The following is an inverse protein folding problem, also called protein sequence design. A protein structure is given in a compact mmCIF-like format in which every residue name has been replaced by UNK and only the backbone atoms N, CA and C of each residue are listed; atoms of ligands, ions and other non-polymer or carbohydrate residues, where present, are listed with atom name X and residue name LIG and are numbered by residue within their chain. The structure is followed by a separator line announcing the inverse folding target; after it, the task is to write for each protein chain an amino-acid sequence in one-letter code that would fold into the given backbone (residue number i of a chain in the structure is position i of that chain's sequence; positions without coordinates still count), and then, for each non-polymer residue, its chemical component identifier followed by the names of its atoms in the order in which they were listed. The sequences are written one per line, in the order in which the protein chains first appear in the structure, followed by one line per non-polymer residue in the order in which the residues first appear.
data_IF_943619717374
#
_entry.id   IF_943619717374
#
_cell.length_a   1.000
_cell.length_b   1.000
_cell.length_c   1.000
_cell.angle_alpha   90.00
_cell.angle_beta   90.00
_cell.angle_gamma   90.00
#
_symmetry.space_group_name_H-M   'P 1'
#
loop_
_entity.id
_entity.type
_entity.pdbx_description
1 polymer ?
#
# COMPACT_ATOMS: atom_id res chain seq x y z
N UNK A 1 17.72 15.03 -0.97
CA UNK A 1 17.02 14.57 0.04
C UNK A 1 15.80 13.95 -0.76
N UNK A 2 15.15 12.76 -0.39
CA UNK A 2 14.05 12.24 -1.30
C UNK A 2 12.62 12.52 -0.42
N UNK A 3 11.46 13.00 -1.20
CA UNK A 3 10.05 12.98 -0.45
C UNK A 3 10.02 11.98 0.49
N UNK A 4 9.65 11.88 1.48
CA UNK A 4 9.20 11.19 2.19
C UNK A 4 7.73 11.26 2.41
N UNK A 5 7.16 10.23 2.86
CA UNK A 5 5.43 10.19 3.07
C UNK A 5 5.12 9.00 4.11
N UNK A 6 3.90 9.60 4.66
CA UNK A 6 3.60 8.53 5.85
C UNK A 6 2.23 8.40 5.59
N UNK A 7 1.57 7.34 5.78
CA UNK A 7 0.50 6.41 5.47
C UNK A 7 0.38 5.43 6.77
N UNK A 8 -0.83 5.59 7.08
CA UNK A 8 -1.69 4.71 7.48
C UNK A 8 -2.82 4.07 7.70
N UNK A 9 -3.30 2.95 7.95
CA UNK A 9 -4.53 2.32 7.76
C UNK A 9 -4.66 1.15 8.92
N UNK A 10 -6.09 1.69 8.90
CA UNK A 10 -7.09 1.05 9.96
C UNK A 10 -7.61 -0.78 9.62
N UNK A 11 -7.49 -1.61 9.80
CA UNK A 11 -8.70 -2.72 9.29
C UNK A 11 -9.04 -3.61 10.64
N UNK A 12 -10.31 -4.26 10.33
CA UNK A 12 -10.82 -5.19 10.89
C UNK A 12 -10.51 -6.70 10.93
N UNK A 13 -9.63 -6.74 12.52
CA UNK A 13 -8.95 -7.71 12.31
C UNK A 13 -9.79 -9.02 12.75
N UNK A 14 -11.05 -9.05 12.80
CA UNK A 14 -11.48 -10.29 12.91
C UNK A 14 -11.96 -10.75 11.32
N UNK A 15 -11.72 -9.94 10.68
CA UNK A 15 -11.91 -10.48 9.16
C UNK A 15 -11.05 -10.06 8.00
N UNK A 16 -10.30 -9.47 8.29
CA UNK A 16 -9.11 -9.33 7.62
C UNK A 16 -7.41 -9.67 8.60
N UNK A 17 -6.59 -10.57 7.80
CA UNK A 17 -5.11 -10.67 8.14
C UNK A 17 -4.47 -9.91 8.36
N UNK A 18 -3.45 -10.21 9.41
CA UNK A 18 -2.64 -8.57 9.83
C UNK A 18 -1.44 -8.51 8.28
N UNK A 19 -0.82 -10.30 7.63
CA UNK A 19 -0.41 -9.80 6.79
C UNK A 19 -1.22 -9.35 5.64
N UNK A 20 -2.30 -9.58 5.12
CA UNK A 20 -3.24 -8.92 3.95
C UNK A 20 -2.95 -7.53 4.17
N UNK A 21 -3.39 -7.13 5.38
CA UNK A 21 -3.40 -5.67 5.60
C UNK A 21 -1.97 -4.86 5.18
N UNK A 22 -0.81 -6.06 5.80
CA UNK A 22 0.98 -5.25 5.15
C UNK A 22 0.88 -5.17 3.91
N UNK A 23 0.31 -6.19 3.12
CA UNK A 23 0.55 -6.60 1.84
C UNK A 23 -0.14 -5.71 0.84
N UNK A 24 -1.15 -5.18 1.38
CA UNK A 24 -2.24 -4.28 0.78
C UNK A 24 -1.50 -2.60 0.56
N UNK A 25 -0.84 -2.05 2.48
CA UNK A 25 -0.26 -0.84 2.54
C UNK A 25 0.84 -1.16 1.65
N UNK A 26 1.31 -2.23 1.36
CA UNK A 26 3.23 -2.41 0.65
C UNK A 26 2.59 -1.72 -0.75
N UNK A 27 1.79 -2.30 -1.30
CA UNK A 27 1.18 -2.28 -2.30
C UNK A 27 0.97 -1.08 -2.89
N UNK A 28 0.13 -0.03 -1.75
CA UNK A 28 -0.18 1.33 -2.13
C UNK A 28 1.03 2.23 -2.17
N UNK A 29 2.23 1.66 -1.71
CA UNK A 29 3.59 2.47 -1.48
C UNK A 29 3.72 2.11 -2.83
N UNK A 30 4.10 1.22 -3.33
CA UNK A 30 4.85 0.49 -5.08
C UNK A 30 3.81 1.55 -5.77
N UNK A 31 2.59 1.47 -5.58
CA UNK A 31 2.11 2.20 -6.56
C UNK A 31 1.93 3.42 -6.95
N UNK A 32 2.03 3.97 -5.72
CA UNK A 32 2.41 5.84 -5.31
C UNK A 32 3.97 5.94 -5.76
N UNK A 33 5.31 5.28 -5.32
CA UNK A 33 6.45 5.09 -5.89
C UNK A 33 6.55 4.86 -7.62
N UNK A 34 5.46 4.15 -7.80
CA UNK A 34 5.61 3.92 -9.31
C UNK A 34 4.77 4.44 -10.23
N UNK A 35 4.27 4.98 -10.15
CA UNK A 35 2.60 5.45 -11.01
C UNK A 35 2.69 5.05 -12.30
N UNK A 36 3.44 4.36 -12.84
CA UNK A 36 3.14 3.96 -14.43
C UNK A 36 2.47 2.31 -14.07
N UNK A 37 3.23 1.83 -12.57
CA UNK A 37 2.43 0.63 -12.77
C UNK A 37 0.51 0.88 -12.56
N UNK A 38 0.62 1.87 -11.82
CA UNK A 38 -1.06 2.00 -11.38
C UNK A 38 -1.78 1.87 -13.29
N UNK A 39 -1.06 2.67 -13.69
CA UNK A 39 -1.57 3.18 -15.60
C UNK A 39 -1.87 1.82 -16.17
N UNK A 40 -0.66 0.82 -15.80
CA UNK A 40 -0.35 -0.65 -16.96
C UNK A 40 -1.91 -1.65 -16.40
N UNK A 41 -2.34 -1.66 -14.89
CA UNK A 41 -3.31 -2.63 -14.41
C UNK A 41 -2.43 -3.87 -14.16
N UNK A 42 -1.42 -4.22 -14.27
CA UNK A 42 -0.24 -5.19 -14.48
C UNK A 42 0.03 -5.50 -13.02
#
# INVERSE_FOLDING_TARGET
AAPMMYIAISYDHRIIDGKDAVLFLVDIKNQLENPQRMLLGL
#
